data_IF_052107582455
#
_entry.id   IF_052107582455
#
_cell.length_a   1.000
_cell.length_b   1.000
_cell.length_c   1.000
_cell.angle_alpha   90.00
_cell.angle_beta   90.00
_cell.angle_gamma   90.00
#
_symmetry.space_group_name_H-M   'P 1'
#
loop_
_entity.id
_entity.type
_entity.pdbx_description
1 polymer ?
#
# COMPACT_ATOMS: atom_id res chain seq x y z
N UNK A 1 -4.39 11.97 9.23
CA UNK A 1 -3.28 11.57 7.91
C UNK A 1 -3.81 10.28 6.79
N UNK A 2 -3.36 10.21 5.65
CA UNK A 2 -3.88 9.48 4.67
C UNK A 2 -3.32 8.19 4.98
N UNK A 3 -3.60 6.97 5.57
CA UNK A 3 -2.79 5.72 5.04
C UNK A 3 -2.63 4.92 4.19
N UNK A 4 -1.59 4.27 3.30
CA UNK A 4 -2.16 3.50 2.28
C UNK A 4 -1.54 1.70 2.31
N UNK A 5 -2.14 1.02 2.30
CA UNK A 5 -1.50 -0.25 2.39
C UNK A 5 -1.29 -0.77 0.66
N UNK A 6 -0.22 -1.25 0.88
CA UNK A 6 0.28 -2.08 -0.10
C UNK A 6 0.64 -3.36 -0.10
N UNK A 7 0.05 -4.48 -0.96
CA UNK A 7 0.16 -6.10 -0.97
C UNK A 7 1.67 -6.37 -1.18
N UNK A 8 2.17 -6.85 -0.45
CA UNK A 8 3.79 -7.45 -0.48
C UNK A 8 3.94 -8.13 -2.10
N UNK A 9 3.01 -8.68 -2.33
CA UNK A 9 3.38 -9.71 -3.50
C UNK A 9 3.55 -8.99 -4.86
N UNK A 10 2.06 -7.86 -5.22
CA UNK A 10 1.70 -7.46 -6.04
C UNK A 10 2.01 -6.31 -6.66
N UNK A 11 2.24 -5.42 -5.42
CA UNK A 11 2.49 -4.13 -5.21
C UNK A 11 0.73 -3.36 -5.24
N UNK A 12 -0.48 -4.41 -5.30
CA UNK A 12 -1.50 -2.93 -5.25
C UNK A 12 -2.04 -2.59 -4.12
N UNK A 13 -1.91 -1.53 -4.11
CA UNK A 13 -2.09 0.01 -2.86
C UNK A 13 -3.61 0.18 -3.22
N UNK A 14 -4.50 0.03 -1.33
CA UNK A 14 -5.85 0.89 -1.30
C UNK A 14 -5.40 1.90 -0.23
N UNK A 15 -6.07 3.22 -0.76
CA UNK A 15 -6.74 4.44 0.16
C UNK A 15 -7.83 3.61 0.85
N UNK A 16 -7.73 3.32 2.05
CA UNK A 16 -8.43 3.46 3.51
C UNK A 16 -7.71 2.95 4.65
N UNK A 17 -6.20 1.93 4.43
CA UNK A 17 -6.40 1.53 6.03
C UNK A 17 -4.91 2.37 6.18
N UNK A 18 -4.77 2.35 7.77
CA UNK A 18 -3.21 2.97 8.78
C UNK A 18 -2.93 1.60 8.99
N UNK A 19 -3.76 0.36 9.41
CA UNK A 19 -3.15 -0.99 9.65
C UNK A 19 -2.47 -2.07 8.49
N UNK A 20 -1.51 -2.17 9.17
CA UNK A 20 -0.56 -3.56 8.60
C UNK A 20 -1.45 -4.73 8.73
N UNK A 21 -1.60 -5.32 7.94
CA UNK A 21 -2.86 -6.87 8.27
C UNK A 21 -3.01 -8.19 6.82
N UNK A 22 -3.71 -8.38 7.20
CA UNK A 22 -3.95 -10.05 5.68
C UNK A 22 -5.09 -9.32 5.54
N UNK A 23 -5.05 -8.69 4.23
CA UNK A 23 -6.48 -8.43 3.32
C UNK A 23 -6.90 -9.39 2.15
N UNK A 24 -8.03 -9.60 1.66
CA UNK A 24 -8.14 -9.80 0.79
C UNK A 24 -7.61 -9.47 -0.39
N UNK A 25 -6.50 -9.56 -1.69
CA UNK A 25 -6.06 -8.48 -2.45
C UNK A 25 -7.30 -9.35 -3.89
N UNK A 26 -6.86 -7.87 -4.43
CA UNK A 26 -8.21 -8.54 -5.49
C UNK A 26 -7.33 -8.84 -6.91
N UNK A 27 -5.89 -8.54 -6.95
CA UNK A 27 -5.35 -9.01 -7.78
C UNK A 27 -4.59 -10.23 -7.64
N UNK A 28 -3.95 -10.80 -6.40
CA UNK A 28 -4.03 -12.07 -5.88
C UNK A 28 -5.22 -12.96 -5.89
N UNK A 29 -6.26 -12.64 -5.70
CA UNK A 29 -7.59 -13.27 -5.50
C UNK A 29 -7.40 -14.64 -4.31
N UNK A 30 -6.50 -13.33 -3.37
CA UNK A 30 -6.49 -14.74 -1.65
C UNK A 30 -6.07 -13.52 -0.60
N UNK A 31 -6.07 -13.93 0.41
CA UNK A 31 -5.90 -12.85 1.63
C UNK A 31 -4.23 -12.83 1.34
N UNK A 32 -3.50 -12.07 1.75
CA UNK A 32 -2.20 -11.19 1.23
C UNK A 32 -1.40 -10.18 2.41
N UNK A 33 -0.79 -10.61 3.12
CA UNK A 33 -0.37 -9.54 3.84
C UNK A 33 0.25 -7.99 3.13
N UNK A 34 -0.56 -6.91 3.68
CA UNK A 34 -0.43 -6.27 3.54
C UNK A 34 0.41 -5.23 4.22
N UNK A 35 1.11 -3.85 4.01
CA UNK A 35 2.37 -3.13 4.93
C UNK A 35 1.58 -1.89 4.95
N UNK A 36 1.06 -1.00 5.75
CA UNK A 36 0.95 0.19 5.88
C UNK A 36 1.75 0.96 5.46
N UNK A 37 1.81 1.90 5.03
CA UNK A 37 2.71 3.40 4.26
C UNK A 37 1.78 4.80 4.49
N UNK A 38 2.37 5.50 5.87
CA UNK A 38 1.89 6.50 5.83
C UNK A 38 3.10 7.77 5.30
N UNK A 39 2.59 8.00 4.15
CA UNK A 39 3.56 9.62 3.79
C UNK A 39 2.92 10.76 4.38
N UNK A 40 4.23 10.70 5.60
CA UNK A 40 4.49 11.72 6.08
C UNK A 40 5.03 13.19 5.06
N UNK A 41 4.01 14.32 5.28
CA UNK A 41 4.45 15.55 4.55
C UNK A 41 4.80 15.48 2.89
N UNK A 42 3.98 15.65 2.41
CA UNK A 42 3.93 16.36 1.05
C UNK A 42 4.57 15.78 -0.54
N UNK A 43 4.97 14.66 -0.32
CA UNK A 43 5.47 13.93 -1.49
C UNK A 43 4.28 13.16 -1.72
N UNK A 44 3.66 13.49 -3.52
CA UNK A 44 2.46 12.97 -4.47
C UNK A 44 3.30 11.34 -4.60
N UNK A 45 2.58 10.40 -4.26
CA UNK A 45 2.90 8.98 -4.51
C UNK A 45 3.19 8.46 -6.12
N UNK A 46 3.28 9.91 -7.29
CA UNK A 46 4.25 9.55 -8.52
C UNK A 46 5.93 9.25 -8.03
N UNK A 47 6.47 10.20 -7.43
CA UNK A 47 7.88 10.43 -6.82
C UNK A 47 8.51 9.13 -6.19
N UNK A 48 7.92 8.47 -6.04
CA UNK A 48 8.43 7.11 -5.35
C UNK A 48 9.11 6.12 -6.26
N UNK A 49 8.59 5.91 -7.66
CA UNK A 49 8.95 5.57 -9.22
C UNK A 49 10.50 6.02 -9.54
N UNK A 50 11.04 7.18 -9.70
CA UNK A 50 12.61 7.15 -9.92
C UNK A 50 13.25 6.95 -9.23
N UNK A 51 13.72 6.25 -8.62
CA UNK A 51 15.01 5.55 -7.59
C UNK A 51 14.71 3.98 -7.73
N UNK A 52 14.38 3.55 -9.13
CA UNK A 52 15.16 2.36 -10.02
C UNK A 52 15.95 2.57 -10.84
#
# INVERSE_FOLDING_TARGET
MKGYVICEECGFTFDDKEESGNYYCPQCQKERKFFSFTFGCGGKPSELYERL
#
